data_IF_919222385526
#
_entry.id   IF_919222385526
#
_cell.length_a   1.000
_cell.length_b   1.000
_cell.length_c   1.000
_cell.angle_alpha   90.00
_cell.angle_beta   90.00
_cell.angle_gamma   90.00
#
_symmetry.space_group_name_H-M   'P 1'
#
loop_
_entity.id
_entity.type
_entity.pdbx_description
1 polymer ?
#
# COMPACT_ATOMS: atom_id res chain seq x y z
N UNK A 1 -8.66 9.03 25.29
CA UNK A 1 -7.53 9.82 24.45
C UNK A 1 -7.42 10.45 23.33
N UNK A 2 -7.22 11.60 22.76
CA UNK A 2 -6.86 11.68 21.47
C UNK A 2 -5.58 11.17 21.12
N UNK A 3 -5.76 11.23 19.68
CA UNK A 3 -4.87 10.53 18.66
C UNK A 3 -3.65 11.61 18.70
N UNK A 4 -2.45 11.10 19.10
CA UNK A 4 -0.92 12.23 19.29
C UNK A 4 -0.40 11.80 17.84
N UNK A 5 -0.95 12.74 16.28
CA UNK A 5 -0.68 12.58 14.98
C UNK A 5 1.15 12.50 15.39
N UNK A 6 1.21 13.72 15.74
CA UNK A 6 3.06 14.42 15.85
C UNK A 6 4.01 12.82 16.01
N UNK A 7 3.19 12.47 17.52
CA UNK A 7 3.77 11.22 18.24
C UNK A 7 3.76 10.59 17.29
N UNK A 8 2.95 9.56 16.81
CA UNK A 8 2.73 8.70 15.94
C UNK A 8 3.24 8.93 14.56
N UNK A 9 3.56 9.98 14.10
CA UNK A 9 4.55 10.13 12.87
C UNK A 9 5.95 10.13 13.04
N UNK A 10 6.58 11.10 14.37
CA UNK A 10 7.82 10.89 14.72
C UNK A 10 8.60 9.51 15.10
N UNK A 11 7.43 8.93 15.79
CA UNK A 11 7.99 7.76 16.23
C UNK A 11 8.06 6.29 14.70
N UNK A 12 6.78 6.63 14.11
CA UNK A 12 7.14 5.78 12.81
C UNK A 12 8.52 6.12 11.75
N UNK A 13 8.41 7.37 11.82
CA UNK A 13 9.83 8.56 11.63
C UNK A 13 11.07 6.86 11.99
N UNK A 14 11.34 7.43 13.35
CA UNK A 14 12.40 6.96 13.69
C UNK A 14 12.37 5.33 13.39
N UNK A 15 11.54 4.85 13.66
CA UNK A 15 11.41 2.78 13.29
C UNK A 15 11.95 2.62 12.00
N UNK A 16 11.43 3.63 10.83
CA UNK A 16 11.38 3.31 9.79
C UNK A 16 13.20 3.39 9.18
N UNK A 17 13.87 4.22 10.14
CA UNK A 17 15.07 4.20 10.14
C UNK A 17 16.18 3.60 11.49
N UNK A 18 15.57 2.67 11.99
CA UNK A 18 16.19 1.65 12.37
C UNK A 18 16.67 0.58 11.62
N UNK A 19 17.57 -0.40 12.25
CA UNK A 19 18.08 -1.36 11.24
C UNK A 19 16.54 -1.97 10.91
N UNK A 20 15.83 -2.64 11.92
CA UNK A 20 14.62 -3.54 11.30
C UNK A 20 14.04 -3.23 10.12
N UNK A 21 14.14 -1.56 10.34
CA UNK A 21 12.50 -0.55 9.39
C UNK A 21 13.69 -0.84 7.84
N UNK A 22 15.24 -0.51 7.87
CA UNK A 22 15.81 -0.08 7.13
C UNK A 22 15.99 -1.72 5.84
N UNK A 23 15.47 -3.03 6.75
CA UNK A 23 15.83 -4.04 6.17
C UNK A 23 14.43 -4.08 5.39
N UNK A 24 13.62 -3.67 5.93
CA UNK A 24 12.11 -3.87 5.93
C UNK A 24 11.78 -3.19 4.21
N UNK A 25 12.20 -1.58 4.41
CA UNK A 25 12.65 -0.85 3.10
C UNK A 25 13.78 -2.03 1.88
N UNK A 26 14.56 -2.24 2.24
CA UNK A 26 15.21 -3.48 1.53
C UNK A 26 14.13 -4.34 1.06
N UNK A 27 13.80 -5.23 1.92
CA UNK A 27 12.91 -5.92 1.11
C UNK A 27 11.37 -5.88 0.59
N UNK A 28 11.34 -3.95 0.80
CA UNK A 28 9.96 -3.83 -0.19
C UNK A 28 10.84 -2.98 -1.00
N UNK A 29 11.55 -2.17 -1.28
CA UNK A 29 12.65 -2.55 -2.73
C UNK A 29 12.67 -3.36 -3.72
N UNK A 30 13.20 -4.74 -3.09
CA UNK A 30 13.12 -5.53 -4.21
C UNK A 30 11.98 -6.10 -4.55
N UNK A 31 11.32 -6.49 -3.58
CA UNK A 31 9.82 -6.62 -4.14
C UNK A 31 9.24 -5.81 -5.16
N UNK A 32 9.25 -4.41 -4.75
CA UNK A 32 8.59 -3.64 -5.33
C UNK A 32 9.11 -3.73 -6.89
N UNK A 33 10.86 -3.83 -7.37
CA UNK A 33 11.53 -4.54 -8.59
C UNK A 33 10.73 -5.46 -9.14
N UNK A 34 10.48 -6.43 -8.53
CA UNK A 34 9.96 -7.23 -9.17
C UNK A 34 8.50 -7.38 -9.24
N UNK A 35 7.84 -6.66 -8.83
CA UNK A 35 6.13 -6.72 -8.93
C UNK A 35 6.61 -5.26 -9.48
N UNK A 36 7.00 -4.48 -10.21
CA UNK A 36 7.50 -3.53 -11.15
C UNK A 36 7.52 -4.55 -12.43
N UNK A 37 8.26 -5.45 -12.65
CA UNK A 37 8.46 -6.05 -13.89
C UNK A 37 6.99 -7.00 -14.12
N UNK A 38 6.33 -7.46 -12.85
CA UNK A 38 4.96 -8.15 -13.68
C UNK A 38 3.92 -7.58 -13.79
N UNK A 39 3.55 -6.15 -13.10
CA UNK A 39 3.25 -4.95 -13.33
C UNK A 39 2.95 -4.34 -14.65
N UNK A 40 4.62 -4.24 -15.17
CA UNK A 40 4.47 -3.61 -16.61
C UNK A 40 3.86 -4.66 -17.56
N UNK A 41 4.90 -5.47 -17.38
CA UNK A 41 4.21 -7.06 -18.27
C UNK A 41 2.54 -7.39 -18.38
N UNK A 42 1.99 -7.05 -17.38
CA UNK A 42 0.84 -7.23 -17.49
C UNK A 42 -0.08 -6.10 -18.14
N UNK A 43 0.62 -4.98 -17.73
CA UNK A 43 -0.06 -3.51 -18.82
C UNK A 43 0.35 -3.78 -19.88
N UNK A 44 1.52 -4.14 -20.40
CA UNK A 44 2.05 -4.44 -21.86
C UNK A 44 1.47 -5.76 -22.54
N UNK A 45 0.64 -6.53 -22.02
CA UNK A 45 0.26 -7.73 -22.17
C UNK A 45 -1.55 -7.29 -22.48
N UNK A 46 -1.93 -6.43 -21.45
CA UNK A 46 -3.39 -5.59 -21.66
C UNK A 46 -3.54 -4.78 -22.78
N UNK A 47 -2.50 -3.62 -23.01
CA UNK A 47 -2.32 -3.30 -24.36
C UNK A 47 -1.73 -3.46 -25.33
N UNK A 48 -1.26 -4.84 -25.74
CA UNK A 48 -1.48 -5.55 -26.76
C UNK A 48 -3.06 -6.16 -27.24
N UNK A 49 -3.50 -6.84 -26.70
CA UNK A 49 -5.11 -7.44 -26.32
C UNK A 49 -5.32 -6.31 -27.00
N UNK A 50 -5.60 -5.16 -26.00
CA UNK A 50 -6.50 -4.06 -26.30
C UNK A 50 -6.16 -3.49 -27.63
N UNK A 51 -5.12 -3.61 -28.61
CA UNK A 51 -4.58 -3.08 -30.00
C UNK A 51 -5.13 -3.86 -30.90
N UNK A 52 -4.86 -4.99 -30.33
CA UNK A 52 -5.44 -6.46 -31.24
C UNK A 52 -6.99 -6.17 -31.59
N UNK A 53 -7.58 -6.23 -30.29
CA UNK A 53 -8.90 -6.04 -30.57
C UNK A 53 -9.53 -4.85 -31.44
N UNK A 54 -9.04 -3.37 -31.04
CA UNK A 54 -9.09 -2.52 -31.99
C UNK A 54 -8.97 -2.33 -33.39
N UNK A 55 -7.58 -3.12 -34.36
CA UNK A 55 -7.46 -3.51 -34.93
C UNK A 55 -8.25 -4.03 -35.99
N UNK A 56 -9.33 -5.32 -35.15
CA UNK A 56 -10.11 -5.68 -36.11
C UNK A 56 -11.44 -4.92 -36.58
N UNK A 57 -11.72 -3.74 -35.53
CA UNK A 57 -13.14 -3.29 -35.86
C UNK A 57 -13.13 -2.39 -37.55
N UNK A 58 -13.97 -2.58 -37.88
CA UNK A 58 -14.01 -1.63 -39.19
C UNK A 58 -13.90 -0.17 -38.51
N UNK A 59 -13.07 0.19 -39.56
CA UNK A 59 -12.09 1.50 -39.27
C UNK A 59 -11.69 1.97 -38.55
N UNK A 60 -10.62 0.51 -37.71
CA UNK A 60 -9.47 0.47 -36.83
C UNK A 60 -8.30 1.01 -37.95
N UNK A 61 -7.84 2.06 -37.45
CA UNK A 61 -6.32 2.28 -37.92
C UNK A 61 -5.41 1.58 -37.72
N UNK A 62 -4.56 0.76 -38.77
CA UNK A 62 -2.96 -0.45 -38.04
C UNK A 62 -2.38 0.76 -37.73
N UNK A 63 -1.72 0.72 -36.49
CA UNK A 63 -0.97 1.70 -35.37
C UNK A 63 -2.05 2.49 -34.48
N UNK A 64 -1.81 2.56 -33.51
CA UNK A 64 -2.73 3.56 -32.38
C UNK A 64 -2.54 4.80 -32.62
N UNK A 65 -3.36 5.47 -31.93
CA UNK A 65 -3.22 6.91 -31.55
C UNK A 65 -1.82 7.40 -31.50
N UNK A 66 -0.70 8.21 -31.96
CA UNK A 66 0.66 8.73 -31.73
C UNK A 66 0.64 8.92 -30.36
N UNK A 67 1.67 8.14 -29.44
CA UNK A 67 1.96 8.41 -28.36
C UNK A 67 2.43 9.85 -27.83
N UNK A 68 1.90 10.54 -26.69
CA UNK A 68 2.26 11.63 -26.51
C UNK A 68 3.35 12.34 -26.68
N UNK A 69 4.57 11.39 -26.24
CA UNK A 69 6.13 11.71 -26.74
C UNK A 69 6.42 11.77 -27.87
N UNK A 70 5.40 11.12 -29.14
CA UNK A 70 5.62 10.99 -30.61
C UNK A 70 5.76 12.48 -31.17
N UNK A 71 4.17 13.38 -29.92
CA UNK A 71 3.41 14.41 -30.54
C UNK A 71 4.69 15.60 -29.76
N UNK A 72 5.48 15.49 -28.68
CA UNK A 72 6.59 16.47 -27.91
C UNK A 72 7.54 16.60 -28.36
N UNK A 73 8.45 17.35 -29.14
CA UNK A 73 9.86 17.08 -28.79
C UNK A 73 10.78 17.23 -27.73
N UNK A 74 11.22 16.05 -27.54
CA UNK A 74 12.56 16.34 -26.46
C UNK A 74 11.61 15.32 -25.41
N UNK A 75 10.35 15.01 -25.28
CA UNK A 75 9.67 14.12 -24.59
C UNK A 75 10.27 12.73 -24.74
N UNK A 76 10.37 11.94 -23.54
CA UNK A 76 10.86 10.38 -23.88
C UNK A 76 10.06 10.27 -25.10
N UNK A 77 10.27 9.46 -26.08
CA UNK A 77 9.60 8.57 -27.02
C UNK A 77 9.77 6.91 -26.12
N UNK A 78 10.00 6.72 -25.50
CA UNK A 78 10.68 5.39 -24.52
C UNK A 78 9.36 4.88 -24.27
N UNK A 79 9.39 3.47 -24.12
CA UNK A 79 8.75 2.36 -23.87
C UNK A 79 8.23 2.95 -22.62
N UNK A 80 6.98 2.93 -22.35
CA UNK A 80 5.73 3.16 -20.94
C UNK A 80 6.12 2.60 -20.14
N UNK A 81 6.42 1.26 -20.65
CA UNK A 81 6.77 -0.02 -19.89
C UNK A 81 8.14 -1.00 -20.03
N UNK A 82 9.37 -0.29 -19.69
CA UNK A 82 10.86 -0.64 -20.03
C UNK A 82 10.84 -1.94 -19.36
N UNK A 83 10.28 -2.19 -18.50
CA UNK A 83 10.45 -3.81 -17.56
C UNK A 83 9.81 -4.82 -18.10
N UNK A 84 8.72 -4.51 -19.36
CA UNK A 84 7.71 -5.82 -19.41
C UNK A 84 8.83 -6.88 -19.94
N UNK A 85 8.04 -7.74 -20.19
CA UNK A 85 8.34 -9.33 -20.63
C UNK A 85 7.49 -9.64 -21.44
N UNK A 86 7.70 -10.16 -22.76
CA UNK A 86 6.66 -10.50 -23.84
C UNK A 86 6.12 -11.55 -22.94
N UNK A 87 5.09 -11.85 -22.31
CA UNK A 87 4.48 -12.72 -21.49
C UNK A 87 3.03 -12.92 -22.07
N UNK A 88 2.64 -14.09 -22.12
CA UNK A 88 0.93 -13.96 -22.05
C UNK A 88 0.25 -13.64 -21.40
N UNK A 89 -0.86 -12.61 -21.75
CA UNK A 89 -1.94 -11.86 -20.27
C UNK A 89 -2.45 -12.99 -19.27
N UNK A 90 -3.00 -14.27 -19.45
CA UNK A 90 -3.34 -14.94 -17.96
C UNK A 90 -1.71 -15.68 -17.48
N UNK A 91 -0.86 -15.89 -17.96
CA UNK A 91 0.60 -15.69 -17.35
C UNK A 91 0.59 -14.42 -16.03
N UNK A 92 0.41 -12.99 -16.81
CA UNK A 92 1.00 -12.12 -16.32
C UNK A 92 -0.11 -11.77 -15.01
N UNK A 93 -1.76 -12.34 -15.61
CA UNK A 93 -2.49 -11.96 -14.62
C UNK A 93 -2.24 -12.43 -13.02
N UNK A 94 -2.08 -14.35 -13.42
CA UNK A 94 -1.61 -15.01 -12.21
C UNK A 94 -0.67 -14.95 -11.45
N UNK A 95 0.91 -14.40 -11.94
CA UNK A 95 2.12 -13.45 -11.60
C UNK A 95 1.75 -12.55 -10.76
N UNK A 96 0.49 -11.38 -11.14
CA UNK A 96 0.28 -10.29 -10.10
C UNK A 96 -0.74 -10.95 -9.19
N UNK A 97 -1.31 -12.00 -8.99
CA UNK A 97 -2.41 -12.44 -8.23
C UNK A 97 -1.36 -13.11 -7.03
N UNK A 98 -0.42 -13.73 -7.60
CA UNK A 98 0.74 -14.76 -7.04
C UNK A 98 1.30 -13.45 -6.27
N UNK A 99 2.09 -12.27 -6.96
CA UNK A 99 2.95 -10.82 -6.14
C UNK A 99 1.36 -10.54 -5.05
N UNK A 100 0.32 -10.34 -5.49
CA UNK A 100 -0.61 -9.87 -4.40
C UNK A 100 -0.60 -10.26 -3.29
N UNK A 101 -1.02 -11.79 -2.89
CA UNK A 101 -0.39 -12.57 -1.94
C UNK A 101 0.64 -12.27 -1.20
N UNK A 102 1.74 -12.16 -2.17
CA UNK A 102 2.97 -11.74 -1.17
C UNK A 102 3.78 -10.73 -0.87
N UNK A 103 2.47 -9.38 -1.14
CA UNK A 103 2.43 -8.24 -0.78
C UNK A 103 1.76 -7.61 0.32
N UNK A 104 0.74 -8.67 0.57
CA UNK A 104 0.03 -8.77 1.80
C UNK A 104 0.72 -9.58 3.00
N UNK A 105 1.08 -10.72 2.35
CA UNK A 105 2.50 -11.21 3.75
C UNK A 105 3.31 -10.31 4.07
N UNK A 106 4.01 -9.50 3.29
CA UNK A 106 5.19 -8.32 3.66
C UNK A 106 4.67 -7.45 4.43
N UNK A 107 3.21 -7.30 4.21
CA UNK A 107 2.39 -6.00 5.01
C UNK A 107 2.44 -6.37 6.57
N UNK A 108 1.84 -7.66 6.50
CA UNK A 108 1.81 -8.60 7.91
C UNK A 108 2.54 -8.50 8.51
N UNK A 109 3.79 -9.29 8.58
CA UNK A 109 5.42 -9.35 8.67
C UNK A 109 5.82 -7.63 9.24
N UNK A 110 5.63 -7.00 8.64
CA UNK A 110 6.08 -5.23 8.63
C UNK A 110 5.04 -4.88 9.96
N UNK A 111 3.68 -4.96 10.29
CA UNK A 111 3.13 -4.63 11.08
C UNK A 111 3.80 -5.29 12.34
N UNK A 112 4.15 -6.85 12.51
CA UNK A 112 4.30 -6.98 13.49
C UNK A 112 5.29 -6.97 14.07
N UNK A 113 6.65 -6.75 13.35
CA UNK A 113 8.15 -5.97 13.29
C UNK A 113 7.91 -4.92 14.12
N UNK A 114 6.78 -3.65 13.61
CA UNK A 114 7.10 -2.24 14.06
C UNK A 114 5.81 -2.44 15.80
N UNK A 115 5.15 -3.64 15.44
CA UNK A 115 4.73 -3.92 17.54
C UNK A 115 5.61 -3.92 17.74
N UNK A 116 6.47 -4.72 17.28
CA UNK A 116 7.18 -5.18 18.69
C UNK A 116 8.05 -4.66 19.16
N UNK A 117 8.39 -4.75 20.27
CA UNK A 117 9.56 -3.46 20.85
C UNK A 117 10.83 -3.63 20.31
N UNK A 118 11.42 -5.18 19.40
CA UNK A 118 12.76 -5.20 19.12
C UNK A 118 12.85 -4.67 17.99
N UNK A 119 14.08 -4.06 17.97
CA UNK A 119 14.49 -3.28 17.04
C UNK A 119 15.70 -3.35 16.15
N UNK A 120 16.29 -4.13 16.99
CA UNK A 120 17.75 -5.28 16.42
C UNK A 120 17.70 -6.20 15.67
N UNK A 121 16.68 -7.00 15.98
CA UNK A 121 16.81 -7.96 15.13
C UNK A 121 14.94 -8.41 15.03
N UNK A 122 14.79 -8.73 13.65
CA UNK A 122 13.60 -9.82 13.35
C UNK A 122 13.73 -10.71 14.09
N UNK A 123 12.57 -11.15 15.00
CA UNK A 123 12.56 -12.56 15.20
C UNK A 123 11.50 -13.34 14.75
N UNK A 124 12.37 -14.54 14.36
CA UNK A 124 11.51 -15.50 13.47
C UNK A 124 9.75 -16.07 13.96
N UNK A 125 9.68 -16.17 14.84
CA UNK A 125 8.21 -16.54 15.34
C UNK A 125 7.23 -15.44 14.86
N UNK A 126 7.94 -14.16 14.78
CA UNK A 126 7.12 -13.17 14.21
C UNK A 126 6.28 -12.99 12.57
N UNK A 127 7.58 -13.78 11.87
CA UNK A 127 7.51 -14.16 10.84
C UNK A 127 6.88 -15.41 10.50
N UNK A 128 6.76 -16.60 10.86
CA UNK A 128 6.61 -18.16 10.91
C UNK A 128 4.66 -18.26 11.95
N UNK A 129 5.01 -17.17 12.78
CA UNK A 129 3.24 -17.65 13.13
C UNK A 129 1.89 -17.50 12.46
N UNK A 130 1.09 -18.47 12.20
CA UNK A 130 0.14 -18.63 11.96
C UNK A 130 0.10 -17.41 10.05
N UNK A 131 1.31 -17.19 9.43
CA UNK A 131 1.49 -16.24 8.12
C UNK A 131 0.57 -16.25 7.61
N UNK A 132 -0.13 -17.66 6.71
CA UNK A 132 -0.32 -18.06 6.08
C UNK A 132 -2.07 -17.73 6.31
N UNK A 133 -2.78 -17.89 7.37
CA UNK A 133 -4.17 -17.54 8.21
C UNK A 133 -4.17 -16.30 7.79
N UNK A 134 -3.04 -15.50 8.74
CA UNK A 134 -3.12 -14.05 8.60
C UNK A 134 -3.65 -13.17 7.31
N UNK A 135 -2.17 -13.72 6.18
CA UNK A 135 -2.74 -13.51 5.09
C UNK A 135 -3.88 -13.55 4.84
N UNK A 136 -4.70 -15.35 4.39
CA UNK A 136 -5.44 -15.17 3.67
C UNK A 136 -6.71 -14.44 4.63
N UNK A 137 -6.97 -13.43 5.86
CA UNK A 137 -7.42 -12.88 6.44
C UNK A 137 -7.41 -11.79 6.41
N UNK A 138 -6.41 -11.06 6.05
CA UNK A 138 -5.72 -9.76 5.36
C UNK A 138 -6.50 -10.05 4.53
N UNK A 139 -6.55 -10.66 3.37
CA UNK A 139 -6.87 -10.66 1.90
C UNK A 139 -8.27 -10.50 1.74
N UNK A 140 -9.17 -11.30 2.76
CA UNK A 140 -10.79 -11.29 2.50
C UNK A 140 -11.34 -10.07 3.03
N UNK A 141 -10.88 -10.01 4.35
CA UNK A 141 -10.69 -8.16 5.49
C UNK A 141 -10.73 -7.59 4.22
N UNK A 142 -9.60 -7.25 3.78
CA UNK A 142 -9.11 -6.30 2.98
C UNK A 142 -10.00 -6.10 1.51
N UNK A 143 -10.42 -6.90 0.87
CA UNK A 143 -11.36 -6.95 -0.09
C UNK A 143 -12.19 -6.15 0.09
N UNK A 144 -13.49 -6.71 1.69
CA UNK A 144 -14.10 -6.76 2.08
C UNK A 144 -14.40 -5.16 2.07
N UNK A 145 -13.62 -4.58 2.87
CA UNK A 145 -13.17 -3.24 2.94
C UNK A 145 -13.37 -2.12 2.06
N UNK A 146 -12.37 -2.26 0.67
CA UNK A 146 -12.10 -2.07 -0.34
C UNK A 146 -13.40 -2.04 -1.12
N UNK A 147 -14.42 -2.69 -1.16
CA UNK A 147 -15.62 -3.04 -1.68
C UNK A 147 -16.42 -1.96 -1.01
N UNK A 148 -16.59 -2.03 0.43
CA UNK A 148 -17.99 -1.58 1.15
C UNK A 148 -16.94 0.41 0.70
N UNK A 149 -16.13 0.28 1.22
CA UNK A 149 -15.31 2.15 1.17
C UNK A 149 -15.59 2.61 -0.57
N UNK A 150 -15.53 1.81 -1.25
CA UNK A 150 -15.72 2.15 -3.26
C UNK A 150 -17.26 2.39 -3.20
N UNK A 151 -18.33 1.60 -2.65
CA UNK A 151 -19.52 1.41 -2.46
C UNK A 151 -19.97 3.01 -1.60
N UNK A 152 -19.19 2.78 -0.71
CA UNK A 152 -19.29 4.11 0.10
C UNK A 152 -19.40 5.66 -0.71
N UNK A 153 -18.10 5.55 -1.11
CA UNK A 153 -17.41 6.96 -2.06
C UNK A 153 -18.37 6.78 -3.52
N UNK A 154 -18.70 6.13 -3.88
CA UNK A 154 -19.94 5.91 -5.31
C UNK A 154 -21.09 6.61 -4.71
N UNK A 155 -21.66 5.78 -3.81
CA UNK A 155 -23.28 6.75 -2.99
C UNK A 155 -23.05 8.04 -2.61
N UNK A 156 -21.83 8.54 -1.57
CA UNK A 156 -21.61 9.48 -1.23
C UNK A 156 -20.24 9.65 -0.85
N UNK A 157 -19.61 10.55 -1.20
CA UNK A 157 -18.12 10.86 -0.62
C UNK A 157 -17.77 10.67 1.36
N UNK A 158 -19.02 10.81 1.63
CA UNK A 158 -19.25 11.20 3.13
C UNK A 158 -18.56 9.85 4.22
N UNK A 159 -19.88 8.65 3.36
CA UNK A 159 -19.84 7.02 4.26
C UNK A 159 -18.88 6.68 3.74
N UNK A 160 -18.49 7.02 2.39
CA UNK A 160 -16.80 5.78 2.11
C UNK A 160 -15.59 6.53 2.81
N UNK A 161 -15.44 7.68 3.18
CA UNK A 161 -14.09 8.37 3.96
C UNK A 161 -14.87 7.90 5.82
N UNK A 162 -15.62 7.96 5.97
CA UNK A 162 -15.76 7.35 7.39
C UNK A 162 -15.99 5.75 7.76
N UNK A 163 -16.23 4.70 5.96
CA UNK A 163 -15.61 3.53 6.25
C UNK A 163 -14.27 3.47 6.20
N UNK A 164 -13.40 3.90 5.71
CA UNK A 164 -12.37 4.10 4.99
C UNK A 164 -11.55 4.37 6.78
N UNK A 165 -11.44 5.55 7.84
CA UNK A 165 -11.15 5.83 8.45
C UNK A 165 -11.65 4.36 9.55
N UNK A 166 -13.23 3.81 9.64
CA UNK A 166 -13.74 3.38 10.79
C UNK A 166 -12.78 2.03 10.30
N UNK A 167 -12.40 1.44 9.23
CA UNK A 167 -11.57 -0.05 9.04
C UNK A 167 -10.03 0.92 8.67
N UNK A 168 -9.27 1.63 8.69
CA UNK A 168 -8.29 2.08 9.02
C UNK A 168 -7.04 0.90 9.91
N UNK A 169 -7.68 0.43 10.78
CA UNK A 169 -6.57 -0.73 11.63
C UNK A 169 -6.99 -1.98 11.64
N UNK A 170 -7.80 -2.72 10.61
CA UNK A 170 -8.03 -3.81 10.18
C UNK A 170 -6.58 -4.85 9.90
N UNK A 171 -5.88 -4.18 9.50
CA UNK A 171 -4.45 -5.22 9.16
C UNK A 171 -3.99 -5.38 10.28
N UNK A 172 -3.89 -4.82 11.44
CA UNK A 172 -2.97 -4.26 12.56
C UNK A 172 -3.96 -4.98 13.39
N UNK A 173 -5.50 -5.29 13.70
CA UNK A 173 -5.62 -6.27 14.72
C UNK A 173 -5.30 -7.27 13.92
N UNK A 174 -5.95 -7.56 12.88
CA UNK A 174 -4.98 -9.20 12.20
C UNK A 174 -3.72 -9.51 12.35
N UNK A 175 -2.96 -8.47 12.18
CA UNK A 175 -1.39 -8.74 12.23
C UNK A 175 -0.78 -9.01 13.83
N UNK A 176 -1.27 -8.11 14.64
CA UNK A 176 -1.14 -7.54 15.94
C UNK A 176 -1.71 -8.54 16.94
N UNK A 177 -3.17 -8.95 16.90
CA UNK A 177 -4.30 -9.67 17.86
C UNK A 177 -4.52 -10.88 17.01
N UNK A 178 -4.06 -10.95 15.84
CA UNK A 178 -4.28 -12.65 15.54
C UNK A 178 -5.99 -12.96 14.94
N UNK A 179 -6.47 -11.73 14.55
CA UNK A 179 -7.96 -12.02 14.58
C UNK A 179 -8.03 -12.51 13.34
N UNK A 180 -9.27 -13.31 13.07
CA UNK A 180 -9.78 -13.39 11.91
C UNK A 180 -10.58 -12.17 10.98
N UNK A 181 -10.91 -12.09 9.69
CA UNK A 181 -11.45 -10.93 9.36
C UNK A 181 -12.91 -10.68 9.88
N UNK A 182 -13.20 -11.48 10.18
CA UNK A 182 -14.62 -11.00 11.22
C UNK A 182 -14.57 -9.85 12.51
N UNK A 183 -13.59 -10.70 13.38
CA UNK A 183 -13.19 -10.42 14.37
C UNK A 183 -12.13 -9.17 14.15
N UNK A 184 -11.42 -8.53 13.66
CA UNK A 184 -10.95 -7.76 12.65
C UNK A 184 -11.51 -6.33 12.53
N UNK A 185 -12.49 -7.06 11.82
CA UNK A 185 -13.96 -5.81 11.58
C UNK A 185 -14.40 -4.91 12.63
N UNK A 186 -15.08 -5.96 13.57
CA UNK A 186 -15.44 -5.29 14.79
C UNK A 186 -14.20 -4.66 15.19
N UNK A 187 -12.80 -4.92 15.91
CA UNK A 187 -12.55 -4.84 16.38
C UNK A 187 -11.56 -2.98 15.98
N UNK A 188 -11.52 -3.31 14.66
CA UNK A 188 -11.32 -1.67 14.00
C UNK A 188 -12.42 -0.37 14.48
N UNK A 189 -13.42 -1.03 14.10
CA UNK A 189 -14.64 -0.11 14.40
C UNK A 189 -14.71 0.13 15.75
N UNK A 190 -14.43 -0.42 16.48
CA UNK A 190 -14.12 -0.06 18.31
C UNK A 190 -13.25 1.02 18.58
N UNK A 191 -11.84 -0.08 17.95
CA UNK A 191 -10.84 1.24 18.22
C UNK A 191 -11.27 2.46 17.51
N UNK A 192 -11.56 3.05 16.44
CA UNK A 192 -11.79 4.10 15.52
C UNK A 192 -12.50 4.72 16.20
N UNK A 193 -13.73 4.15 17.01
CA UNK A 193 -14.87 5.12 17.29
C UNK A 193 -14.57 6.56 18.02
N UNK A 194 -13.76 6.29 19.13
CA UNK A 194 -13.21 7.83 19.86
C UNK A 194 -12.48 8.59 19.01
N UNK A 195 -11.96 7.97 17.94
CA UNK A 195 -10.65 8.83 17.59
C UNK A 195 -10.53 9.13 15.90
N UNK A 196 -12.42 9.29 15.38
CA UNK A 196 -12.27 9.17 13.83
C UNK A 196 -11.53 10.81 13.46
N UNK A 197 -11.55 11.61 13.55
CA UNK A 197 -11.18 12.61 13.29
C UNK A 197 -9.73 12.92 13.26
N UNK A 198 -9.24 12.33 14.79
CA UNK A 198 -7.71 12.60 14.26
C UNK A 198 -7.11 11.26 13.57
N UNK A 199 -8.15 10.55 13.35
CA UNK A 199 -7.36 9.09 12.38
C UNK A 199 -7.74 9.96 10.84
N UNK A 200 -8.69 10.10 10.79
CA UNK A 200 -8.73 11.32 9.28
C UNK A 200 -7.43 12.16 9.29
N UNK A 201 -7.51 13.10 10.25
CA UNK A 201 -5.97 14.18 10.22
C UNK A 201 -4.54 13.03 10.21
N UNK A 202 -4.61 11.94 10.49
CA UNK A 202 -3.79 11.21 10.49
C UNK A 202 -3.40 10.71 8.87
N UNK A 203 -4.51 10.19 8.44
CA UNK A 203 -4.30 9.82 7.09
C UNK A 203 -4.27 10.91 5.29
N UNK A 204 -5.02 11.82 6.06
CA UNK A 204 -4.40 13.34 4.98
C UNK A 204 -3.57 13.50 5.53
N UNK A 205 -2.69 13.76 6.63
CA UNK A 205 -1.15 13.80 6.33
C UNK A 205 -0.25 13.48 6.01
N UNK A 206 -0.75 11.79 6.04
CA UNK A 206 0.54 10.41 5.58
C UNK A 206 -0.14 10.72 3.32
N UNK A 207 -1.28 11.00 3.41
CA UNK A 207 -1.60 11.12 2.08
C UNK A 207 -1.04 12.18 1.31
N UNK A 208 -0.22 13.66 2.16
CA UNK A 208 -0.14 14.84 1.35
C UNK A 208 1.32 14.32 1.44
N UNK A 209 1.95 13.82 2.36
CA UNK A 209 3.80 13.14 2.25
C UNK A 209 3.29 12.60 0.82
N UNK A 210 2.91 11.35 0.95
CA UNK A 210 3.06 10.42 -0.43
C UNK A 210 2.86 11.69 -1.44
N UNK A 211 2.03 12.16 -1.81
CA UNK A 211 1.84 13.21 -2.49
C UNK A 211 3.20 13.65 -2.99
N UNK A 212 3.64 14.74 -1.80
CA UNK A 212 4.76 15.57 -2.26
C UNK A 212 6.04 14.52 -3.03
N UNK A 213 5.98 13.87 -2.50
CA UNK A 213 7.68 12.69 -2.20
C UNK A 213 7.05 11.99 -3.93
N UNK A 214 5.98 11.85 -4.10
CA UNK A 214 5.46 11.37 -5.53
C UNK A 214 5.62 12.14 -6.91
N UNK A 215 6.03 13.76 -6.98
CA UNK A 215 6.09 15.07 -7.58
C UNK A 215 7.51 14.30 -7.98
N UNK A 216 8.46 14.16 -8.19
CA UNK A 216 9.97 13.96 -8.99
C UNK A 216 9.55 12.81 -9.16
N UNK A 217 9.39 12.03 -9.09
CA UNK A 217 9.28 10.34 -9.81
C UNK A 217 7.79 11.15 -11.04
N UNK A 218 7.25 11.04 -10.96
CA UNK A 218 6.46 11.47 -12.31
C UNK A 218 7.17 12.52 -13.07
N UNK A 219 8.11 13.29 -12.79
CA UNK A 219 8.63 14.32 -13.90
C UNK A 219 10.21 13.45 -14.42
N UNK A 220 10.54 12.65 -13.41
CA UNK A 220 11.53 11.35 -14.41
C UNK A 220 10.98 10.49 -15.01
N UNK A 221 9.60 9.69 -14.52
CA UNK A 221 8.98 9.12 -15.60
C UNK A 221 8.81 9.71 -16.95
N UNK A 222 8.33 11.19 -17.00
CA UNK A 222 8.40 11.41 -18.42
C UNK A 222 9.61 11.90 -19.40
N UNK A 223 11.05 11.88 -18.76
CA UNK A 223 12.10 12.29 -19.33
C UNK A 223 12.78 10.70 -19.39
N UNK A 224 12.72 9.80 -18.39
CA UNK A 224 13.12 8.85 -19.11
C UNK A 224 12.51 7.50 -18.25
N UNK A 225 11.46 6.89 -18.74
CA UNK A 225 10.37 5.46 -18.10
C UNK A 225 11.41 4.97 -16.74
N UNK A 226 12.43 4.34 -17.57
CA UNK A 226 13.68 3.59 -16.82
C UNK A 226 13.72 4.04 -15.95
N UNK A 227 14.31 5.07 -15.40
CA UNK A 227 14.69 5.55 -14.26
C UNK A 227 14.21 6.41 -13.06
N UNK A 228 12.78 6.58 -13.61
CA UNK A 228 11.25 7.11 -12.95
C UNK A 228 10.77 5.73 -12.34
N UNK A 229 10.77 4.72 -13.29
CA UNK A 229 10.52 3.58 -12.74
C UNK A 229 10.96 3.13 -11.23
N UNK A 230 12.94 3.01 -11.41
CA UNK A 230 13.46 2.59 -10.69
C UNK A 230 13.69 4.07 -9.39
N UNK A 231 13.70 4.99 -9.51
CA UNK A 231 12.95 5.93 -8.46
C UNK A 231 11.97 5.48 -7.72
N UNK A 232 10.82 5.54 -8.64
CA UNK A 232 9.60 5.22 -8.01
C UNK A 232 9.56 4.23 -7.25
N UNK A 233 10.37 2.87 -7.29
CA UNK A 233 10.59 1.50 -6.63
C UNK A 233 11.04 2.28 -5.01
N UNK A 234 12.03 2.75 -5.20
CA UNK A 234 12.72 2.96 -4.35
C UNK A 234 12.01 3.39 -3.19
N UNK A 235 11.55 5.08 -3.75
CA UNK A 235 10.51 6.21 -3.06
C UNK A 235 9.08 5.12 -2.58
N UNK A 236 8.59 4.26 -3.24
CA UNK A 236 7.19 3.33 -2.79
C UNK A 236 8.47 2.41 -1.52
N UNK A 237 8.83 1.90 -1.77
CA UNK A 237 9.67 1.17 -0.45
C UNK A 237 9.67 1.94 0.55
N UNK A 238 10.00 2.88 0.90
CA UNK A 238 10.32 3.86 1.73
C UNK A 238 8.85 4.04 2.51
N UNK A 239 8.02 5.28 1.29
CA UNK A 239 7.01 5.64 1.78
C UNK A 239 5.80 4.66 2.39
N UNK A 240 5.99 2.81 1.96
CA UNK A 240 5.10 2.19 2.36
C UNK A 240 5.76 1.54 3.97
N UNK A 241 6.92 1.48 4.01
CA UNK A 241 7.02 1.00 5.54
C UNK A 241 7.35 2.10 6.77
N UNK A 242 7.19 3.20 6.32
CA UNK A 242 6.95 4.31 6.57
C UNK A 242 5.03 4.58 7.03
N UNK A 243 4.52 4.19 6.14
CA UNK A 243 3.24 4.23 6.39
C UNK A 243 2.80 2.99 7.24
N UNK A 244 2.88 2.10 7.56
CA UNK A 244 3.09 0.89 7.93
C UNK A 244 3.41 0.96 9.29
N UNK A 245 4.63 1.77 9.92
CA UNK A 245 5.26 2.35 10.73
C UNK A 245 4.09 2.93 11.42
N UNK A 246 3.76 4.23 10.92
CA UNK A 246 2.73 5.35 11.39
C UNK A 246 1.71 4.72 12.21
N UNK A 247 1.09 4.06 11.12
CA UNK A 247 -0.05 3.48 11.35
C UNK A 247 0.11 2.29 12.53
N UNK A 248 0.77 1.26 12.62
CA UNK A 248 1.05 0.46 13.72
C UNK A 248 1.59 1.12 14.86
N UNK A 249 2.22 2.48 15.23
CA UNK A 249 1.77 3.30 16.12
C UNK A 249 0.62 3.59 16.72
N UNK A 250 -0.15 4.20 15.75
CA UNK A 250 -1.54 4.85 15.77
C UNK A 250 -2.64 3.74 16.32
N UNK A 251 -2.11 2.62 16.05
CA UNK A 251 -2.97 1.63 16.79
C UNK A 251 -2.14 1.11 17.83
N UNK A 252 -1.33 1.10 18.67
CA UNK A 252 -0.51 0.67 19.83
C UNK A 252 -1.29 2.04 20.75
N UNK A 253 -1.39 3.64 20.33
CA UNK A 253 -1.54 4.25 20.98
C UNK A 253 -3.13 4.20 21.07
N UNK A 254 -3.75 4.43 20.35
CA UNK A 254 -5.56 4.00 20.43
C UNK A 254 -5.45 2.96 21.24
N UNK A 255 -5.18 1.67 21.25
CA UNK A 255 -4.97 0.76 21.51
C UNK A 255 -4.90 0.61 23.81
N UNK A 256 -4.05 1.44 23.70
CA UNK A 256 -3.61 1.39 24.94
C UNK A 256 -3.92 2.59 26.05
N UNK A 257 -4.64 3.53 25.11
CA UNK A 257 -5.76 4.27 25.56
C UNK A 257 -6.85 3.75 26.07
N UNK A 258 -7.52 2.73 25.49
CA UNK A 258 -8.33 2.20 26.02
C UNK A 258 -8.48 0.96 27.10
N UNK A 259 -7.07 0.42 27.05
CA UNK A 259 -6.78 -0.46 28.06
C UNK A 259 -6.39 0.01 29.74
N UNK A 260 -5.88 1.43 29.63
CA UNK A 260 -5.44 2.88 30.96
C UNK A 260 -6.75 3.31 30.51
N UNK A 261 -7.87 3.51 31.39
CA UNK A 261 -8.81 4.94 31.02
C UNK A 261 -8.44 5.70 32.39
N UNK A 262 -7.60 5.49 33.11
CA UNK A 262 -7.49 5.95 34.40
C UNK A 262 -6.15 6.64 34.12
N UNK A 263 -5.65 8.22 34.12
CA UNK A 263 -5.66 9.11 35.02
C UNK A 263 -4.90 10.26 34.05
N UNK A 264 -6.00 11.10 34.51
CA UNK A 264 -6.05 12.52 34.36
C UNK A 264 -7.06 13.26 35.63
N UNK A 265 -7.63 13.12 36.32
CA UNK A 265 -8.24 14.48 37.42
C UNK A 265 -7.22 14.39 38.47
N UNK A 266 -5.88 15.81 37.65
CA UNK A 266 -5.26 16.52 38.53
C UNK A 266 -4.76 17.70 37.48
#
# INVERSE_FOLDING_TARGET
>A
MSLRIGAALQEGFSRTFRRNGLVLVAVFVLFGLANAVVSQSFTAAQTALMADGFGQMPGGQPGGAPGVGELVPGVGSGDPTPLALPIPLPVAGLLALAFAFVAEGLRIVSIRVFASDETAVVPGELVRRNIGVAVLNGVVAGIIVTIAVVLGLIALILPGIFLAVSFFFIRQAIAVEDENFMGALSRSWELTKGNRFGLLGLAIIVWVINLIVGIPTAGFLFLNPLAGTLLSVVISGFTTVFGIAVATRAFEQVRRGQADPVDTSM
#
